data_IF_951707084700
#
_entry.id   IF_951707084700
#
_cell.length_a   1.000
_cell.length_b   1.000
_cell.length_c   1.000
_cell.angle_alpha   90.00
_cell.angle_beta   90.00
_cell.angle_gamma   90.00
#
_symmetry.space_group_name_H-M   'P 1'
#
loop_
_entity.id
_entity.type
_entity.pdbx_description
1 polymer ?
#
# COMPACT_ATOMS: atom_id res chain seq x y z
N UNK A 1 -20.81 -6.10 -1.73
CA UNK A 1 -20.09 -6.29 -2.57
C UNK A 1 -19.25 -8.17 -3.06
N UNK A 2 -19.95 -8.62 -3.82
CA UNK A 2 -19.29 -10.42 -3.50
C UNK A 2 -18.15 -10.33 -4.78
N UNK A 3 -17.15 -11.49 -4.10
CA UNK A 3 -16.15 -11.79 -5.28
C UNK A 3 -16.39 -11.98 -6.88
N UNK A 4 -17.26 -12.78 -7.09
CA UNK A 4 -18.12 -12.77 -8.41
C UNK A 4 -18.36 -11.63 -9.49
N UNK A 5 -18.70 -10.52 -8.30
CA UNK A 5 -19.30 -9.21 -8.92
C UNK A 5 -17.85 -8.59 -9.34
N UNK A 6 -16.70 -8.86 -8.70
CA UNK A 6 -15.44 -8.15 -8.90
C UNK A 6 -14.65 -8.50 -10.51
N UNK A 7 -14.70 -9.92 -10.69
CA UNK A 7 -14.10 -11.08 -11.94
C UNK A 7 -15.36 -10.56 -13.16
N UNK A 8 -16.33 -10.25 -13.04
CA UNK A 8 -17.72 -9.66 -13.96
C UNK A 8 -17.03 -8.30 -13.97
N UNK A 9 -16.32 -7.62 -13.82
CA UNK A 9 -16.14 -6.16 -14.39
C UNK A 9 -15.81 -5.89 -15.48
N UNK A 10 -16.17 -5.28 -16.99
CA UNK A 10 -15.99 -5.64 -18.22
C UNK A 10 -14.76 -4.57 -18.42
N UNK A 11 -14.19 -5.15 -18.80
CA UNK A 11 -12.35 -4.02 -18.86
C UNK A 11 -12.76 -3.67 -20.23
N UNK A 12 -12.78 -2.36 -20.42
CA UNK A 12 -13.00 -1.48 -21.55
C UNK A 12 -11.13 -0.97 -21.34
N UNK A 13 -11.28 -0.94 -22.93
CA UNK A 13 -9.86 -0.05 -23.43
C UNK A 13 -9.75 0.98 -22.87
N UNK A 14 -10.59 1.66 -22.48
CA UNK A 14 -10.81 3.35 -22.09
C UNK A 14 -10.35 3.48 -20.33
N UNK A 15 -10.87 2.30 -19.99
CA UNK A 15 -10.20 2.09 -18.20
C UNK A 15 -9.37 1.26 -17.86
N UNK A 16 -9.09 0.26 -19.17
CA UNK A 16 -7.43 0.35 -18.99
C UNK A 16 -6.52 1.01 -18.78
N UNK A 17 -6.61 2.06 -19.85
CA UNK A 17 -5.44 3.13 -20.30
C UNK A 17 -5.56 4.13 -18.67
N UNK A 18 -6.95 4.31 -18.10
CA UNK A 18 -7.18 4.96 -17.02
C UNK A 18 -6.00 4.82 -15.93
N UNK A 19 -6.69 3.09 -15.63
CA UNK A 19 -5.86 2.61 -14.49
C UNK A 19 -4.29 2.47 -14.51
N UNK A 20 -3.91 1.98 -16.13
CA UNK A 20 -2.71 2.10 -16.49
C UNK A 20 -1.75 3.15 -15.74
N UNK A 21 -2.60 4.22 -15.79
CA UNK A 21 -2.17 5.60 -15.94
C UNK A 21 -2.04 6.23 -14.11
N UNK A 22 -3.09 5.92 -13.82
CA UNK A 22 -3.04 5.56 -11.97
C UNK A 22 -1.79 4.58 -11.20
N UNK A 23 -1.77 3.39 -11.92
CA UNK A 23 -0.31 2.91 -11.56
C UNK A 23 0.86 2.99 -12.13
N UNK A 24 1.03 3.67 -12.50
CA UNK A 24 2.11 4.89 -13.32
C UNK A 24 2.56 5.66 -12.09
N UNK A 25 1.93 6.89 -11.42
CA UNK A 25 1.95 7.27 -10.64
C UNK A 25 2.40 6.50 -9.70
N UNK A 26 1.57 5.80 -9.45
CA UNK A 26 1.87 4.84 -7.78
C UNK A 26 2.98 4.28 -7.84
N UNK A 27 3.26 3.55 -9.00
CA UNK A 27 4.91 3.32 -9.16
C UNK A 27 5.84 3.86 -9.17
N UNK A 28 6.11 5.03 -9.62
CA UNK A 28 7.03 6.02 -9.46
C UNK A 28 7.29 6.58 -7.92
N UNK A 29 5.59 6.47 -7.20
CA UNK A 29 6.03 6.99 -5.98
C UNK A 29 6.48 6.42 -4.85
N UNK A 30 6.20 5.07 -5.17
CA UNK A 30 6.57 3.45 -4.55
C UNK A 30 8.44 3.49 -5.08
N UNK A 31 8.68 3.20 -5.86
CA UNK A 31 10.09 3.12 -6.13
C UNK A 31 11.17 4.50 -5.74
N UNK A 32 10.68 5.95 -5.82
CA UNK A 32 11.28 6.77 -5.49
C UNK A 32 11.63 6.76 -4.06
N UNK A 33 10.32 6.18 -2.94
CA UNK A 33 10.39 6.39 -1.29
C UNK A 33 11.22 4.68 -1.03
N UNK A 34 11.47 3.58 -2.35
CA UNK A 34 11.95 2.90 -1.78
C UNK A 34 13.97 2.81 -1.80
N UNK A 35 13.87 3.74 -3.13
CA UNK A 35 14.83 4.39 -3.21
C UNK A 35 16.16 5.00 -2.56
N UNK A 36 14.57 5.85 -1.39
CA UNK A 36 15.29 6.61 -0.74
C UNK A 36 15.19 5.68 0.61
N UNK A 37 14.45 4.47 0.97
CA UNK A 37 15.03 4.04 1.93
C UNK A 37 15.91 2.86 1.64
N UNK A 38 16.53 2.44 0.73
CA UNK A 38 17.64 1.86 0.51
C UNK A 38 18.78 2.60 0.62
N UNK A 39 18.76 3.66 0.35
CA UNK A 39 20.07 4.78 0.57
C UNK A 39 20.29 4.96 1.89
N UNK A 40 19.52 5.08 2.79
CA UNK A 40 19.65 5.11 4.16
C UNK A 40 19.80 4.07 4.87
N UNK A 41 19.65 2.68 4.36
CA UNK A 41 20.18 1.78 5.02
C UNK A 41 21.76 1.34 4.16
N UNK A 42 21.79 1.87 3.71
CA UNK A 42 23.31 1.59 3.03
C UNK A 42 24.13 2.79 3.53
N UNK A 43 23.78 4.11 3.40
CA UNK A 43 24.91 5.12 4.31
C UNK A 43 24.51 4.58 5.81
N UNK A 44 23.86 4.29 6.69
CA UNK A 44 23.98 3.95 7.71
C UNK A 44 24.34 2.26 8.27
N UNK A 45 24.68 1.70 7.28
CA UNK A 45 25.90 0.42 7.38
C UNK A 45 27.32 1.19 7.07
N UNK A 46 27.52 1.74 6.04
CA UNK A 46 28.83 2.24 5.96
C UNK A 46 29.16 3.44 6.82
N UNK A 47 28.61 4.22 7.46
CA UNK A 47 28.84 5.09 8.40
C UNK A 47 29.28 3.84 9.88
N UNK A 48 28.13 3.48 10.89
CA UNK A 48 28.18 2.27 11.74
C UNK A 48 29.56 1.88 11.62
N UNK A 49 30.48 0.94 10.56
CA UNK A 49 31.61 0.45 10.19
C UNK A 49 32.41 1.51 10.25
N UNK A 50 32.33 2.79 10.78
CA UNK A 50 33.66 3.87 10.88
C UNK A 50 33.58 4.66 12.36
N UNK A 51 32.64 4.41 12.66
CA UNK A 51 32.64 5.38 14.05
C UNK A 51 32.16 4.63 15.52
N UNK A 52 33.00 5.21 16.64
CA UNK A 52 32.61 4.56 17.88
C UNK A 52 31.68 4.90 18.75
N UNK A 53 31.18 5.86 18.37
CA UNK A 53 29.54 6.69 19.26
C UNK A 53 28.23 5.24 18.59
N UNK A 54 28.22 3.98 18.62
CA UNK A 54 27.71 3.31 17.63
C UNK A 54 26.36 3.50 18.53
N UNK A 55 25.54 3.35 19.77
CA UNK A 55 24.50 3.75 20.00
C UNK A 55 23.44 4.55 19.26
N UNK A 56 24.11 5.88 19.47
CA UNK A 56 23.53 7.31 19.76
C UNK A 56 23.39 7.14 18.40
N UNK A 57 24.39 6.63 17.34
CA UNK A 57 23.97 6.87 15.65
C UNK A 57 22.97 5.70 15.07
N UNK A 58 22.89 4.77 16.38
CA UNK A 58 22.17 3.49 16.18
C UNK A 58 20.73 4.03 16.33
N UNK A 59 20.59 4.79 17.64
CA UNK A 59 19.31 5.32 17.61
C UNK A 59 18.47 6.08 16.78
N UNK A 60 19.26 7.20 16.01
CA UNK A 60 19.18 8.49 15.08
C UNK A 60 18.76 7.70 13.91
N UNK A 61 19.72 6.64 13.14
CA UNK A 61 19.01 6.18 12.06
C UNK A 61 18.48 4.67 12.11
N UNK A 62 17.87 4.49 13.42
CA UNK A 62 16.63 3.77 13.51
C UNK A 62 15.51 4.33 13.41
N UNK A 63 15.66 5.86 14.27
CA UNK A 63 14.49 6.36 14.04
C UNK A 63 13.97 7.03 12.81
N UNK A 64 15.03 7.64 12.11
CA UNK A 64 14.56 7.86 10.50
C UNK A 64 13.73 7.12 9.54
N UNK A 65 14.53 5.60 9.61
CA UNK A 65 14.23 4.25 9.25
C UNK A 65 12.82 4.28 9.48
N UNK A 66 12.44 4.17 10.77
CA UNK A 66 10.97 3.60 11.16
C UNK A 66 10.41 5.00 10.69
N UNK A 67 10.35 5.89 10.53
CA UNK A 67 10.35 7.38 9.99
C UNK A 67 9.42 7.37 8.41
N UNK A 68 10.93 6.48 7.59
CA UNK A 68 10.30 6.62 6.33
C UNK A 68 9.72 5.32 5.89
N UNK A 69 9.45 4.49 6.66
CA UNK A 69 8.72 3.35 6.46
C UNK A 69 7.72 3.28 6.82
N UNK A 70 7.04 4.51 7.74
CA UNK A 70 5.83 4.57 8.15
C UNK A 70 5.17 5.72 7.15
N UNK A 71 5.70 6.85 6.44
CA UNK A 71 5.41 7.14 5.23
C UNK A 71 5.23 6.21 4.12
N UNK A 72 6.36 5.71 3.82
CA UNK A 72 6.49 4.52 2.92
C UNK A 72 4.68 4.03 2.84
N UNK A 73 4.81 3.22 3.96
CA UNK A 73 3.38 2.40 4.48
C UNK A 73 1.89 2.96 4.36
N UNK A 74 1.99 4.21 4.74
CA UNK A 74 0.95 5.58 4.79
C UNK A 74 0.84 5.34 3.21
N UNK A 75 1.74 5.86 2.02
CA UNK A 75 1.67 6.41 1.02
C UNK A 75 1.07 5.01 0.43
N UNK A 76 2.07 3.98 0.70
CA UNK A 76 1.36 2.53 -0.09
C UNK A 76 -0.18 2.30 0.14
N UNK A 77 -0.53 2.61 1.21
CA UNK A 77 -2.05 2.26 1.57
C UNK A 77 -3.34 3.36 0.80
N UNK A 78 -2.82 4.36 0.00
CA UNK A 78 -3.58 5.53 -0.34
C UNK A 78 -3.13 5.11 -1.83
N UNK A 79 -2.12 4.58 -2.56
CA UNK A 79 -2.12 4.36 -3.62
C UNK A 79 -2.40 3.32 -4.04
N UNK A 80 -2.65 1.83 -3.15
CA UNK A 80 -2.76 0.66 -3.57
C UNK A 80 -4.73 0.49 -3.71
N UNK A 81 -5.31 1.42 -2.40
CA UNK A 81 -6.62 2.01 -3.00
C UNK A 81 -6.68 2.92 -3.96
N UNK A 82 -6.04 3.54 -4.12
CA UNK A 82 -6.43 4.39 -5.51
C UNK A 82 -6.52 3.54 -6.77
N UNK A 83 -5.90 2.67 -6.83
CA UNK A 83 -5.53 1.43 -7.69
C UNK A 83 -6.99 0.99 -7.91
N UNK A 84 -7.27 0.49 -6.70
CA UNK A 84 -8.71 -0.17 -6.21
C UNK A 84 -9.80 0.56 -6.78
N UNK A 85 -9.98 2.07 -6.47
CA UNK A 85 -10.84 2.95 -6.89
C UNK A 85 -11.27 3.02 -8.24
N UNK A 86 -10.04 3.45 -9.16
CA UNK A 86 -9.54 3.21 -10.67
C UNK A 86 -10.44 2.25 -11.26
N UNK A 87 -9.73 0.84 -10.58
CA UNK A 87 -11.08 -0.47 -11.16
C UNK A 87 -12.54 -0.32 -10.94
N UNK A 88 -12.87 -0.20 -9.57
CA UNK A 88 -14.23 -0.29 -9.43
C UNK A 88 -14.74 0.92 -9.76
N UNK A 89 -14.79 2.30 -9.41
CA UNK A 89 -15.82 3.32 -9.72
C UNK A 89 -15.17 3.76 -11.27
N UNK A 90 -13.77 3.81 -11.55
CA UNK A 90 -13.72 4.22 -12.82
C UNK A 90 -13.23 5.93 -12.81
N UNK A 91 -12.50 6.02 -11.48
CA UNK A 91 -11.87 7.43 -11.61
C UNK A 91 -10.55 7.33 -11.79
N UNK A 92 -9.96 8.07 -12.07
CA UNK A 92 -8.64 7.80 -12.84
C UNK A 92 -7.04 8.76 -12.04
N UNK A 93 -6.12 8.40 -12.01
CA UNK A 93 -5.04 9.58 -11.58
C UNK A 93 -4.64 10.16 -10.19
N UNK A 94 -4.55 11.51 -10.32
CA UNK A 94 -4.79 12.35 -9.07
C UNK A 94 -6.32 12.68 -8.49
N UNK A 95 -7.29 12.66 -9.47
CA UNK A 95 -8.30 12.35 -8.60
C UNK A 95 -8.58 10.64 -7.80
N UNK A 96 -8.50 9.70 -7.95
CA UNK A 96 -8.39 8.51 -7.67
C UNK A 96 -7.48 8.59 -6.08
N UNK A 97 -6.40 9.40 -6.75
CA UNK A 97 -5.49 9.23 -5.54
C UNK A 97 -6.01 10.28 -4.53
N UNK A 98 -6.73 11.95 -4.78
CA UNK A 98 -7.45 12.03 -3.95
C UNK A 98 -8.41 11.54 -3.25
N UNK A 99 -9.32 11.06 -4.06
CA UNK A 99 -10.08 9.85 -3.40
C UNK A 99 -9.99 8.36 -2.26
N UNK A 100 -8.83 8.27 -2.57
CA UNK A 100 -8.09 7.22 -1.73
C UNK A 100 -7.72 7.93 -0.35
N UNK A 101 -7.16 9.77 -0.49
CA UNK A 101 -6.62 10.18 0.30
C UNK A 101 -7.80 10.83 1.67
N UNK A 102 -8.84 10.88 0.87
CA UNK A 102 -9.83 11.37 1.56
C UNK A 102 -10.71 9.96 2.35
N UNK A 103 -10.65 8.57 1.85
CA UNK A 103 -11.52 7.79 2.26
C UNK A 103 -10.22 7.19 3.43
N UNK A 104 -9.30 7.13 3.52
CA UNK A 104 -8.24 6.58 4.37
C UNK A 104 -8.35 7.16 5.74
N UNK A 105 -8.34 8.57 5.35
CA UNK A 105 -8.43 9.09 6.58
C UNK A 105 -9.27 8.81 7.92
N UNK A 106 -10.36 8.48 7.98
CA UNK A 106 -10.97 8.05 8.54
C UNK A 106 -10.53 6.15 9.18
N UNK A 107 -9.65 5.94 9.25
CA UNK A 107 -9.07 4.18 8.97
C UNK A 107 -7.46 4.15 8.81
N UNK A 108 -6.52 5.36 8.87
CA UNK A 108 -5.55 5.29 8.40
C UNK A 108 -4.22 4.72 8.91
N UNK A 109 -4.71 4.06 10.92
CA UNK A 109 -3.63 2.72 11.17
C UNK A 109 -3.54 1.67 10.59
N UNK A 110 -5.05 1.03 10.57
CA UNK A 110 -5.51 0.43 9.56
C UNK A 110 -4.89 -0.09 8.45
N UNK A 111 -4.69 0.92 7.61
CA UNK A 111 -4.54 1.16 6.22
C UNK A 111 -2.90 0.96 6.39
N UNK A 112 -2.26 1.11 7.05
CA UNK A 112 -0.47 1.71 7.26
C UNK A 112 -0.12 0.23 7.72
N UNK A 113 -0.79 -0.41 8.84
CA UNK A 113 -0.57 -1.60 9.36
C UNK A 113 -0.41 -2.91 8.19
N UNK A 114 -1.67 -2.71 7.47
CA UNK A 114 -1.80 -3.95 6.56
C UNK A 114 -1.37 -4.18 5.51
N UNK A 115 -0.43 -2.61 5.18
CA UNK A 115 0.66 -2.14 4.38
C UNK A 115 1.86 -3.12 4.74
N UNK A 116 2.71 -2.91 6.45
CA UNK A 116 4.03 -3.20 7.19
C UNK A 116 3.68 -4.96 6.90
N UNK A 117 1.90 -5.49 7.32
CA UNK A 117 2.21 -6.66 6.86
C UNK A 117 2.82 -7.27 5.38
N UNK A 118 2.06 -6.78 4.43
CA UNK A 118 2.62 -7.19 3.55
C UNK A 118 3.95 -7.02 2.86
N UNK A 119 4.32 -5.81 3.72
CA UNK A 119 5.86 -5.37 3.07
C UNK A 119 6.63 -6.73 3.60
N UNK A 120 6.40 -6.86 5.09
CA UNK A 120 7.28 -7.81 5.42
C UNK A 120 7.14 -9.46 5.48
N UNK A 121 5.88 -9.54 4.79
CA UNK A 121 5.39 -10.74 3.83
C UNK A 121 6.29 -10.71 2.51
N UNK A 122 6.49 -9.44 1.55
CA UNK A 122 6.86 -9.54 0.61
C UNK A 122 8.52 -9.57 0.69
N UNK A 123 9.15 -9.51 1.82
CA UNK A 123 10.41 -9.22 2.15
C UNK A 123 10.88 -11.09 2.59
N UNK A 124 10.03 -11.57 3.67
CA UNK A 124 10.12 -12.75 4.06
C UNK A 124 9.86 -13.77 2.85
N UNK A 125 9.14 -13.85 1.73
CA UNK A 125 9.29 -14.30 0.68
C UNK A 125 10.30 -14.70 -0.47
N UNK A 126 10.95 -12.96 -0.42
CA UNK A 126 11.93 -13.03 -1.49
C UNK A 126 13.60 -13.69 -0.85
N UNK A 127 13.94 -12.92 0.89
CA UNK A 127 15.27 -13.44 1.28
C UNK A 127 15.39 -14.68 1.54
N UNK A 128 14.43 -15.39 2.09
CA UNK A 128 14.81 -17.02 1.76
C UNK A 128 15.27 -17.39 0.45
N UNK A 129 14.63 -17.16 -0.75
CA UNK A 129 14.99 -17.55 -2.16
C UNK A 129 16.38 -16.87 -2.49
N UNK A 130 16.83 -15.78 -2.15
CA UNK A 130 18.37 -15.17 -2.31
C UNK A 130 19.39 -15.99 -1.55
N UNK A 131 18.81 -16.62 -0.29
CA UNK A 131 19.66 -16.84 1.25
C UNK A 131 20.02 -18.28 0.15
N UNK A 132 19.61 -19.13 -0.20
CA UNK A 132 19.04 -20.76 -0.41
C UNK A 132 19.57 -20.88 -1.72
N UNK A 133 19.62 -20.02 -2.53
CA UNK A 133 19.81 -20.12 -3.87
C UNK A 133 19.14 -20.78 -4.83
N UNK A 134 17.20 -20.52 -4.76
CA UNK A 134 16.19 -21.03 -5.02
C UNK A 134 16.32 -20.94 -6.20
N UNK A 135 17.24 -19.90 -7.01
CA UNK A 135 17.70 -19.31 -8.69
C UNK A 135 18.27 -20.47 -9.39
N UNK A 136 19.30 -21.50 -8.69
CA UNK A 136 19.79 -22.66 -8.99
C UNK A 136 19.18 -23.53 -9.61
N UNK A 137 17.87 -24.06 -9.13
CA UNK A 137 17.07 -25.07 -9.79
C UNK A 137 15.61 -24.35 -10.72
N UNK A 138 15.25 -24.41 -11.54
CA UNK A 138 14.37 -24.01 -11.80
C UNK A 138 12.71 -24.23 -11.39
N UNK A 139 12.57 -24.93 -11.19
CA UNK A 139 11.05 -25.22 -9.85
C UNK A 139 11.39 -24.24 -9.02
N UNK A 140 12.30 -23.87 -8.26
CA UNK A 140 12.45 -23.25 -6.81
C UNK A 140 12.16 -21.71 -7.88
N UNK A 141 12.80 -21.34 -9.33
CA UNK A 141 12.27 -19.57 -9.37
C UNK A 141 10.77 -20.01 -9.72
N UNK A 142 9.89 -20.84 -10.40
CA UNK A 142 8.64 -20.98 -10.78
C UNK A 142 7.78 -20.94 -9.10
N UNK A 143 8.26 -21.37 -8.49
CA UNK A 143 7.53 -21.43 -7.20
C UNK A 143 7.70 -19.98 -6.57
N UNK A 144 8.85 -19.52 -6.48
CA UNK A 144 9.20 -17.76 -6.05
C UNK A 144 8.21 -17.38 -6.36
N UNK A 145 8.21 -16.86 -8.08
CA UNK A 145 7.55 -16.12 -8.91
C UNK A 145 5.85 -16.49 -8.33
N UNK A 146 5.02 -17.80 -8.11
CA UNK A 146 3.90 -18.21 -7.85
C UNK A 146 3.50 -17.57 -6.62
N UNK A 147 4.40 -17.51 -5.80
CA UNK A 147 3.98 -17.50 -4.34
C UNK A 147 3.73 -15.80 -4.51
N UNK A 148 4.83 -14.98 -4.83
CA UNK A 148 5.03 -13.66 -5.23
C UNK A 148 3.65 -13.16 -5.63
N UNK A 149 3.33 -13.72 -6.93
CA UNK A 149 1.64 -13.58 -7.34
C UNK A 149 0.76 -13.76 -6.44
N UNK A 150 0.82 -15.18 -6.27
CA UNK A 150 -0.16 -15.01 -4.95
C UNK A 150 -0.43 -13.61 -3.92
N UNK A 151 0.62 -13.81 -3.70
CA UNK A 151 0.85 -12.77 -2.37
C UNK A 151 -0.10 -11.34 -3.32
N UNK A 152 0.43 -10.62 -4.47
CA UNK A 152 -0.26 -9.68 -5.29
C UNK A 152 -1.79 -9.49 -5.14
N UNK A 153 -2.08 -10.96 -5.56
CA UNK A 153 -3.70 -11.15 -5.26
C UNK A 153 -4.09 -10.86 -4.44
N UNK A 154 -3.71 -11.68 -3.58
CA UNK A 154 -4.29 -11.29 -1.94
C UNK A 154 -4.30 -9.98 -1.35
N UNK A 155 -3.04 -9.27 -2.10
CA UNK A 155 -2.76 -7.43 -1.28
C UNK A 155 -4.01 -6.98 -1.79
N UNK A 156 -4.12 -7.56 -3.39
CA UNK A 156 -5.26 -6.24 -3.79
C UNK A 156 -6.65 -6.94 -3.43
N UNK A 157 -6.55 -7.78 -3.45
CA UNK A 157 -8.33 -8.46 -2.30
C UNK A 157 -8.43 -7.50 -0.94
N UNK A 158 -7.14 -7.74 -0.03
CA UNK A 158 -7.23 -7.34 1.11
C UNK A 158 -7.73 -5.70 0.73
N UNK A 159 -6.79 -5.19 0.10
CA UNK A 159 -7.58 -3.36 -0.60
C UNK A 159 -8.17 -3.26 -1.06
N UNK A 160 -9.65 -4.42 -1.70
CA UNK A 160 -10.76 -4.01 -2.02
C UNK A 160 -11.58 -3.74 -0.62
N UNK A 161 -11.23 -4.91 0.36
CA UNK A 161 -12.35 -5.09 1.17
C UNK A 161 -12.07 -3.64 2.23
N UNK A 162 -10.54 -3.19 2.44
CA UNK A 162 -9.93 -2.23 2.81
C UNK A 162 -11.00 -0.64 2.61
N UNK A 163 -11.37 -0.45 1.41
CA UNK A 163 -11.93 0.36 0.64
C UNK A 163 -13.30 0.18 0.76
N UNK A 164 -13.75 -0.68 0.88
CA UNK A 164 -15.02 -1.03 1.22
C UNK A 164 -15.45 -0.84 2.30
N UNK A 165 -14.84 -0.79 3.62
CA UNK A 165 -14.76 -0.77 4.49
C UNK A 165 -14.70 0.75 4.94
N UNK A 166 -13.85 0.88 4.77
CA UNK A 166 -13.50 2.91 4.63
C UNK A 166 -14.43 4.00 3.83
N UNK A 167 -15.09 3.39 2.97
CA UNK A 167 -15.95 4.26 2.30
C UNK A 167 -17.27 3.83 2.88
N UNK A 168 -17.63 2.63 3.56
CA UNK A 168 -18.72 2.30 4.53
C UNK A 168 -18.77 3.30 5.84
N UNK A 169 -17.75 3.28 6.72
CA UNK A 169 -17.84 4.41 7.96
C UNK A 169 -17.85 6.04 7.36
N UNK A 170 -17.17 6.20 6.10
CA UNK A 170 -17.75 7.36 6.05
C UNK A 170 -19.08 7.76 5.50
N UNK A 171 -20.14 7.18 5.06
CA UNK A 171 -21.49 6.66 4.59
C UNK A 171 -21.67 7.13 5.96
N UNK A 172 -21.50 6.21 6.75
CA UNK A 172 -22.30 6.48 8.10
C UNK A 172 -22.20 7.72 8.94
N UNK A 173 -20.85 7.99 9.09
CA UNK A 173 -20.64 8.94 9.49
C UNK A 173 -21.23 10.39 9.20
N UNK A 174 -21.49 10.40 7.81
CA UNK A 174 -22.64 11.87 6.88
C UNK A 174 -23.76 11.75 7.28
N UNK A 175 -24.37 10.25 7.48
CA UNK A 175 -26.22 9.68 7.95
C UNK A 175 -26.20 10.42 8.91
N UNK A 176 -25.10 10.05 9.91
CA UNK A 176 -24.94 10.65 11.45
C UNK A 176 -25.43 12.47 11.54
N UNK A 177 -24.56 12.64 11.02
CA UNK A 177 -24.16 14.22 10.84
C UNK A 177 -25.46 15.08 10.37
N UNK A 178 -26.09 14.55 9.37
CA UNK A 178 -27.40 15.29 8.39
C UNK A 178 -28.32 14.54 9.66
N UNK A 179 -28.53 13.58 10.33
CA UNK A 179 -29.88 13.74 11.38
C UNK A 179 -29.62 14.21 12.42
N UNK A 180 -28.27 15.05 12.62
CA UNK A 180 -28.02 15.50 13.66
C UNK A 180 -28.28 16.70 13.50
N UNK A 181 -27.85 17.77 12.27
CA UNK A 181 -28.50 18.62 11.71
C UNK A 181 -29.92 19.08 11.89
N UNK A 182 -30.82 17.90 11.14
CA UNK A 182 -32.33 18.10 11.03
C UNK A 182 -32.55 18.41 12.48
N UNK A 183 -32.30 17.25 13.81
CA UNK A 183 -33.18 17.52 14.84
C UNK A 183 -32.77 19.10 15.51
N UNK A 184 -31.59 19.60 15.11
CA UNK A 184 -31.29 20.83 15.80
C UNK A 184 -31.86 21.90 14.93
N UNK A 185 -32.17 22.14 14.13
CA UNK A 185 -33.13 23.03 13.06
C UNK A 185 -34.23 23.03 13.23
N UNK A 186 -35.10 21.55 13.93
CA UNK A 186 -36.77 21.69 14.78
C UNK A 186 -36.81 21.86 15.93
N UNK A 187 -35.57 22.36 16.44
CA UNK A 187 -35.64 23.48 18.31
C UNK A 187 -35.30 24.88 17.90
#
# INVERSE_FOLDING_TARGET
>A
MSLKDLLNIPVEVTRLKGTFITFVYVAILSVCTLLGLTWLVTTYFILLRSCFSYVLFAAVCGAIFVSVLTIYSALSAECNMSIVISILEGIYGVEALALSAYFSRGNYRCGLNLMLVFLLWGIGLRLPCLYFGCYEEGYGIVAQISLVCLGNALKWIVCVVYFHECKKQILEKKYDEEVGTDVSAVD
#
